data_IF_963066219627
#
_entry.id   IF_963066219627
#
_cell.length_a   1.000
_cell.length_b   1.000
_cell.length_c   1.000
_cell.angle_alpha   90.00
_cell.angle_beta   90.00
_cell.angle_gamma   90.00
#
_symmetry.space_group_name_H-M   'P 1'
#
loop_
_entity.id
_entity.type
_entity.pdbx_description
1 polymer ?
#
# COMPACT_ATOMS: atom_id res chain seq x y z
N UNK A 1 -6.61 12.38 21.76
CA UNK A 1 -6.59 11.10 20.87
C UNK A 1 -5.76 10.16 21.51
N UNK A 2 -6.37 8.88 21.03
CA UNK A 2 -5.29 7.72 21.47
C UNK A 2 -4.31 7.68 20.85
N UNK A 3 -3.47 7.58 22.36
CA UNK A 3 -1.97 7.04 22.10
C UNK A 3 -1.83 6.09 20.79
N UNK A 4 -1.27 6.55 19.58
CA UNK A 4 -1.08 5.37 19.28
C UNK A 4 0.61 4.58 19.79
N UNK A 5 -0.24 3.08 20.17
CA UNK A 5 1.10 3.12 21.18
C UNK A 5 1.36 1.34 19.85
N UNK A 6 1.01 1.19 18.84
CA UNK A 6 1.43 -0.22 17.78
C UNK A 6 1.06 0.91 16.55
N UNK A 7 2.24 -0.40 15.62
CA UNK A 7 1.26 0.35 14.18
C UNK A 7 0.18 -0.56 13.79
N UNK A 8 -0.41 -1.47 13.96
CA UNK A 8 -1.79 -1.73 14.32
C UNK A 8 -2.94 -0.89 14.55
N UNK A 9 -2.53 0.36 15.04
CA UNK A 9 -3.03 1.89 15.49
C UNK A 9 -3.60 2.36 14.18
N UNK A 10 -2.70 2.33 12.97
CA UNK A 10 -2.28 3.54 12.50
C UNK A 10 -3.43 2.62 11.29
N UNK A 11 -4.91 3.97 10.93
CA UNK A 11 -5.50 3.46 10.08
C UNK A 11 -4.45 3.16 8.62
N UNK A 12 -3.50 4.37 7.96
CA UNK A 12 -2.60 3.74 7.24
C UNK A 12 -2.49 2.35 7.34
N UNK A 13 -2.05 1.60 8.38
CA UNK A 13 -1.68 -0.02 8.38
C UNK A 13 -3.04 -0.86 7.58
N UNK A 14 -3.83 -0.32 8.49
CA UNK A 14 -4.99 -1.28 8.59
C UNK A 14 -5.74 -1.16 6.92
N UNK A 15 -5.64 -0.12 6.42
CA UNK A 15 -6.02 0.33 4.93
C UNK A 15 -4.86 -0.63 4.05
N UNK A 16 -3.82 -0.68 4.24
CA UNK A 16 -2.42 -0.83 3.24
C UNK A 16 -3.07 -2.80 3.66
N UNK A 17 -3.23 -3.05 4.93
CA UNK A 17 -3.25 -4.62 4.88
C UNK A 17 -4.89 -5.22 4.37
N UNK A 18 -5.68 -4.44 4.20
CA UNK A 18 -6.95 -4.39 3.13
C UNK A 18 -6.40 -4.67 1.87
N UNK A 19 -5.44 -3.76 1.19
CA UNK A 19 -5.48 -3.35 -0.17
C UNK A 19 -4.81 -4.71 -0.32
N UNK A 20 -3.99 -5.32 0.60
CA UNK A 20 -3.17 -6.57 0.13
C UNK A 20 -4.07 -7.98 -0.02
N UNK A 21 -4.86 -8.02 0.38
CA UNK A 21 -5.76 -9.07 0.92
C UNK A 21 -6.79 -9.02 -0.37
N UNK A 22 -6.56 -7.61 -1.07
CA UNK A 22 -7.63 -7.35 -2.52
C UNK A 22 -6.52 -8.26 -3.60
N UNK A 23 -5.53 -7.80 -3.42
CA UNK A 23 -4.47 -7.98 -4.15
C UNK A 23 -4.50 -9.60 -4.38
N UNK A 24 -4.27 -10.11 -3.45
CA UNK A 24 -4.53 -11.87 -3.40
C UNK A 24 -5.44 -12.09 -3.66
N UNK A 25 -6.70 -11.60 -3.61
CA UNK A 25 -8.49 -12.22 -4.55
C UNK A 25 -8.18 -12.02 -5.57
N UNK A 26 -7.99 -10.79 -6.32
CA UNK A 26 -8.29 -9.91 -7.39
C UNK A 26 -6.98 -11.26 -8.40
N UNK A 27 -5.83 -11.89 -7.93
CA UNK A 27 -5.25 -12.51 -9.06
C UNK A 27 -5.01 -13.67 -8.73
N UNK A 28 -5.89 -14.58 -7.14
CA UNK A 28 -5.63 -16.14 -7.17
C UNK A 28 -5.60 -16.93 -8.12
N UNK A 29 -6.20 -16.62 -9.14
CA UNK A 29 -6.52 -17.16 -10.23
C UNK A 29 -5.69 -16.82 -11.77
N UNK A 30 -4.44 -15.64 -11.54
CA UNK A 30 -3.93 -15.54 -12.46
C UNK A 30 -3.20 -15.86 -12.72
N UNK A 31 -2.77 -16.47 -14.19
CA UNK A 31 -1.77 -17.33 -14.54
C UNK A 31 -0.37 -16.88 -14.84
N UNK A 32 -0.11 -15.94 -15.41
CA UNK A 32 0.97 -14.72 -15.61
C UNK A 32 1.66 -14.84 -13.82
N UNK A 33 2.32 -15.60 -13.17
CA UNK A 33 2.91 -15.54 -11.85
C UNK A 33 3.99 -14.62 -12.01
N UNK A 34 4.55 -14.16 -13.20
CA UNK A 34 5.58 -12.86 -13.27
C UNK A 34 4.97 -11.56 -12.50
N UNK A 35 3.37 -11.11 -13.60
CA UNK A 35 2.96 -9.99 -13.04
C UNK A 35 2.20 -10.16 -11.59
N UNK A 36 1.91 -11.86 -10.81
CA UNK A 36 0.95 -11.99 -9.34
C UNK A 36 2.23 -11.48 -8.74
N UNK A 37 3.41 -12.55 -8.82
CA UNK A 37 4.46 -12.19 -7.92
C UNK A 37 4.86 -10.65 -7.40
N UNK A 38 4.95 -9.68 -8.77
CA UNK A 38 5.44 -8.37 -8.54
C UNK A 38 4.68 -7.24 -7.97
N UNK A 39 2.90 -7.83 -8.19
CA UNK A 39 1.84 -6.95 -7.36
C UNK A 39 2.12 -7.42 -6.32
N UNK A 40 2.11 -9.23 -5.74
CA UNK A 40 1.56 -9.25 -4.46
C UNK A 40 3.04 -8.47 -3.40
N UNK A 41 4.17 -8.71 -4.17
CA UNK A 41 5.03 -7.79 -3.41
C UNK A 41 5.28 -6.58 -2.89
N UNK A 42 5.00 -5.84 -4.02
CA UNK A 42 4.27 -4.54 -4.07
C UNK A 42 3.82 -4.51 -3.11
N UNK A 43 2.49 -4.81 -3.06
CA UNK A 43 1.54 -4.80 -2.25
C UNK A 43 1.98 -4.79 -0.54
N UNK A 44 2.92 -5.99 -0.39
CA UNK A 44 3.45 -6.41 1.06
C UNK A 44 4.23 -5.22 1.65
N UNK A 45 5.06 -4.61 0.65
CA UNK A 45 6.11 -3.74 0.45
C UNK A 45 5.45 -2.39 1.14
N UNK A 46 4.30 -2.41 0.61
CA UNK A 46 3.35 -0.80 1.68
C UNK A 46 3.27 -1.22 3.19
N UNK A 47 2.65 -2.55 3.13
CA UNK A 47 2.53 -2.75 4.70
C UNK A 47 3.91 -2.82 5.56
N UNK A 48 4.63 -3.37 5.17
CA UNK A 48 5.59 -3.96 5.60
C UNK A 48 6.90 -2.68 6.28
N UNK A 49 6.80 -1.56 5.45
CA UNK A 49 7.49 -0.15 5.61
C UNK A 49 7.00 0.30 6.55
N UNK A 50 5.09 0.35 6.71
CA UNK A 50 4.98 0.92 7.84
C UNK A 50 5.19 0.17 9.29
N UNK A 51 4.92 -0.92 9.52
CA UNK A 51 5.44 -1.89 10.69
C UNK A 51 6.70 -1.73 10.71
N UNK A 52 7.77 -1.85 9.76
CA UNK A 52 9.23 -1.63 9.77
C UNK A 52 9.43 -0.33 10.62
N UNK A 53 9.18 0.64 9.86
CA UNK A 53 9.68 2.26 10.68
C UNK A 53 8.73 2.84 11.78
N UNK A 54 7.57 2.04 12.07
CA UNK A 54 7.06 1.97 13.39
C UNK A 54 7.92 1.72 14.50
N UNK A 55 8.55 0.48 13.92
CA UNK A 55 9.45 -0.12 14.98
C UNK A 55 10.40 0.36 15.04
N UNK A 56 11.16 0.98 14.65
CA UNK A 56 12.37 2.26 14.16
C UNK A 56 12.42 3.20 15.29
N UNK A 57 13.29 3.72 15.59
CA UNK A 57 13.71 4.71 16.68
C UNK A 57 13.50 5.89 15.88
N UNK A 58 12.34 6.63 15.89
CA UNK A 58 12.39 8.18 15.94
C UNK A 58 11.34 8.51 14.66
N UNK A 59 10.97 9.68 14.59
CA UNK A 59 9.73 9.84 13.65
C UNK A 59 10.91 9.95 11.71
N UNK A 60 12.03 11.04 12.42
CA UNK A 60 13.09 10.60 11.31
C UNK A 60 12.92 9.86 10.50
N UNK A 61 13.38 8.37 10.83
CA UNK A 61 13.73 6.80 10.12
C UNK A 61 12.07 6.84 9.85
N UNK A 62 11.10 6.81 10.40
CA UNK A 62 10.02 6.57 10.02
C UNK A 62 8.92 7.13 9.37
N UNK A 63 9.39 8.43 8.98
CA UNK A 63 8.80 9.33 8.20
C UNK A 63 9.69 8.56 6.30
N UNK A 64 11.08 8.07 6.78
CA UNK A 64 11.65 7.46 5.90
C UNK A 64 10.77 6.34 5.06
N UNK A 65 10.79 5.50 5.94
CA UNK A 65 9.98 4.50 5.71
C UNK A 65 8.27 4.42 5.29
N UNK A 66 7.94 5.47 5.91
CA UNK A 66 6.42 5.94 4.97
C UNK A 66 6.92 6.48 3.40
N UNK A 67 7.80 7.41 2.81
CA UNK A 67 8.07 7.14 1.90
C UNK A 67 7.97 5.99 0.74
N UNK A 68 8.95 5.23 1.22
CA UNK A 68 8.82 4.19 0.65
C UNK A 68 7.72 3.16 0.04
N UNK A 69 6.90 3.56 1.54
CA UNK A 69 5.79 2.52 1.83
C UNK A 69 4.41 3.45 0.68
N UNK A 70 4.68 4.66 0.45
CA UNK A 70 3.79 5.58 -0.62
C UNK A 70 4.76 4.98 -1.93
N UNK A 71 5.96 5.03 -2.24
CA UNK A 71 6.10 4.97 -3.33
C UNK A 71 5.58 3.23 -3.91
N UNK A 72 5.76 2.19 -2.76
CA UNK A 72 5.21 1.45 -3.20
C UNK A 72 3.48 1.07 -3.47
N UNK A 73 3.06 1.97 -3.13
CA UNK A 73 1.07 2.41 -3.07
C UNK A 73 1.05 2.82 -4.96
N UNK A 74 1.94 3.44 -5.22
CA UNK A 74 2.22 3.95 -6.82
C UNK A 74 2.48 2.89 -7.42
N UNK A 75 3.17 1.89 -6.89
CA UNK A 75 3.71 0.60 -7.89
C UNK A 75 2.55 -0.26 -8.34
N UNK A 76 1.62 -0.30 -6.75
CA UNK A 76 0.42 -1.16 -7.16
C UNK A 76 -0.72 -0.29 -7.63
N UNK A 77 -0.61 1.27 -8.00
CA UNK A 77 -1.73 1.77 -8.23
C UNK A 77 -1.38 1.29 -10.01
N UNK A 78 0.04 1.61 -10.17
CA UNK A 78 0.47 1.44 -11.72
C UNK A 78 -0.01 0.08 -12.39
N UNK A 79 0.23 -1.31 -11.37
CA UNK A 79 0.50 -2.53 -11.92
C UNK A 79 -1.55 -2.71 -12.02
N UNK A 80 -1.84 -1.83 -11.77
CA UNK A 80 -3.39 -1.74 -11.75
C UNK A 80 -4.02 -1.49 -13.08
N UNK A 81 -3.51 -0.34 -13.38
CA UNK A 81 -3.54 -0.30 -15.15
C UNK A 81 -2.70 -1.17 -15.83
N UNK A 82 -1.82 -2.00 -15.62
CA UNK A 82 -1.16 -2.98 -16.45
C UNK A 82 -2.03 -4.11 -16.42
N UNK A 83 -3.09 -4.76 -15.31
CA UNK A 83 -3.42 -5.59 -15.03
C UNK A 83 -4.82 -5.54 -16.03
N UNK A 84 -5.52 -4.03 -16.14
CA UNK A 84 -6.67 -3.57 -16.99
C UNK A 84 -6.27 -3.65 -18.14
N UNK A 85 -5.45 -3.33 -19.36
CA UNK A 85 -4.54 -3.27 -20.18
C UNK A 85 -4.31 -5.02 -20.63
N UNK A 86 -4.23 -5.67 -20.10
CA UNK A 86 -3.77 -6.65 -20.30
C UNK A 86 -5.46 -7.79 -19.88
N UNK A 87 -6.43 -7.29 -19.68
CA UNK A 87 -7.96 -7.78 -19.11
C UNK A 87 -7.93 -9.00 -17.77
N UNK A 88 -6.77 -9.08 -17.41
CA UNK A 88 -6.19 -9.73 -15.86
C UNK A 88 -7.56 -9.50 -14.77
N UNK A 89 -8.02 -8.27 -14.94
CA UNK A 89 -9.24 -7.63 -14.17
C UNK A 89 -9.93 -6.83 -15.03
N UNK A 90 -11.33 -6.80 -14.50
CA UNK A 90 -12.09 -5.97 -14.76
C UNK A 90 -12.23 -4.50 -14.55
N UNK A 91 -12.50 -3.21 -15.74
CA UNK A 91 -12.17 -1.88 -15.45
C UNK A 91 -13.04 -1.44 -13.74
N UNK A 92 -13.42 -2.10 -13.35
CA UNK A 92 -14.29 -1.52 -11.83
C UNK A 92 -13.57 -1.24 -10.82
N UNK A 93 -13.16 -3.19 -10.79
CA UNK A 93 -12.37 -3.57 -9.78
C UNK A 93 -10.79 -2.77 -10.28
N UNK A 94 -10.56 -2.58 -11.38
CA UNK A 94 -9.22 -1.98 -11.25
C UNK A 94 -8.93 -0.51 -10.73
N UNK A 95 -10.27 -0.04 -11.33
CA UNK A 95 -10.66 1.82 -10.60
C UNK A 95 -10.52 1.41 -9.43
N UNK A 96 -11.83 1.07 -8.65
CA UNK A 96 -11.59 1.06 -7.36
C UNK A 96 -10.22 0.66 -6.86
N UNK A 97 -9.57 0.11 -6.88
CA UNK A 97 -7.90 -0.55 -6.35
C UNK A 97 -7.01 1.09 -6.57
N UNK A 98 -7.12 1.65 -7.82
CA UNK A 98 -6.14 2.73 -8.16
C UNK A 98 -6.65 3.49 -6.88
N UNK A 99 -8.06 3.58 -7.14
CA UNK A 99 -8.77 5.14 -5.69
C UNK A 99 -7.85 4.61 -4.28
N UNK A 100 -8.25 3.45 -4.09
CA UNK A 100 -7.99 3.14 -2.54
C UNK A 100 -6.21 3.39 -3.27
N UNK A 101 -5.21 3.16 -3.69
CA UNK A 101 -4.13 3.50 -3.73
C UNK A 101 -3.70 4.87 -3.80
N UNK A 102 -4.28 5.70 -4.43
CA UNK A 102 -4.76 7.30 -4.42
C UNK A 102 -4.74 7.56 -2.85
N UNK A 103 -5.84 7.17 -2.54
CA UNK A 103 -6.14 7.77 -1.24
C UNK A 103 -5.32 7.23 0.16
N UNK A 104 -4.53 6.17 -0.03
CA UNK A 104 -3.13 5.53 0.56
C UNK A 104 -1.99 6.38 0.57
N UNK A 105 -1.62 6.99 -0.88
CA UNK A 105 -0.93 7.76 -0.65
C UNK A 105 -0.65 9.32 -0.50
N UNK A 106 -2.07 9.57 -0.30
CA UNK A 106 -2.80 10.45 0.17
C UNK A 106 -2.47 10.84 1.57
N UNK A 107 -2.75 10.09 2.28
CA UNK A 107 -2.53 9.77 4.01
C UNK A 107 -1.42 9.40 4.41
N UNK A 108 -0.47 9.04 3.24
CA UNK A 108 1.14 8.97 3.53
C UNK A 108 1.66 10.05 3.63
N UNK A 109 1.20 11.45 2.79
CA UNK A 109 1.54 12.35 2.75
C UNK A 109 1.08 13.50 3.56
N UNK A 110 0.08 13.13 4.00
CA UNK A 110 -0.64 14.20 5.43
C UNK A 110 0.14 13.21 6.18
N UNK A 111 0.31 11.98 6.60
CA UNK A 111 1.12 11.94 8.02
C UNK A 111 2.53 11.97 7.65
N UNK A 112 3.19 12.14 6.98
CA UNK A 112 4.57 12.56 6.92
C UNK A 112 5.02 13.63 7.15
N UNK A 113 3.90 14.83 7.13
CA UNK A 113 3.22 16.11 7.32
C UNK A 113 3.17 16.32 8.62
N UNK A 114 2.65 15.34 9.30
CA UNK A 114 2.48 15.55 10.70
C UNK A 114 3.35 15.33 11.37
N UNK A 115 4.21 14.32 11.08
CA UNK A 115 5.45 13.61 12.00
C UNK A 115 6.78 15.15 12.08
N UNK A 116 6.34 15.96 10.92
CA UNK A 116 7.33 17.31 11.18
C UNK A 116 7.02 18.16 11.90
N UNK A 117 5.97 18.22 12.52
CA UNK A 117 5.85 19.24 13.63
C UNK A 117 5.80 18.55 14.75
#
# INVERSE_FOLDING_TARGET
>A
MSTIKNFEDLDLWKNSRELVNLIYQDFSKNKDIVFRNQITKAGISVMNNISEGFCRSGDAEFRQFLKIAKGSSGEVKNMYYIAEDLNYINHEIADDRRTRCQKLMNSFGGFIKYLKS
#
